data_IF_671242204650
#
_entry.id   IF_671242204650
#
_cell.length_a   1.000
_cell.length_b   1.000
_cell.length_c   1.000
_cell.angle_alpha   90.00
_cell.angle_beta   90.00
_cell.angle_gamma   90.00
#
_symmetry.space_group_name_H-M   'P 1'
#
loop_
_entity.id
_entity.type
_entity.pdbx_description
1 polymer ?
#
# COMPACT_ATOMS: atom_id res chain seq x y z
N UNK A 1 7.42 14.47 -3.35
CA UNK A 1 5.74 14.52 -3.14
C UNK A 1 5.10 13.77 -4.42
N UNK A 2 5.07 14.04 -5.13
CA UNK A 2 4.03 13.49 -6.52
C UNK A 2 4.43 11.61 -6.43
N UNK A 3 5.26 10.82 -6.55
CA UNK A 3 6.02 10.07 -6.92
C UNK A 3 5.12 8.87 -5.82
N UNK A 4 5.27 9.17 -4.02
CA UNK A 4 4.56 8.72 -3.54
C UNK A 4 3.22 8.66 -3.08
N UNK A 5 2.90 9.78 -3.94
CA UNK A 5 1.19 9.96 -4.01
C UNK A 5 0.55 8.47 -5.24
N UNK A 6 1.65 9.04 -6.47
CA UNK A 6 1.07 8.22 -7.12
C UNK A 6 1.27 6.08 -7.05
N UNK A 7 2.34 5.96 -6.56
CA UNK A 7 2.72 4.86 -5.75
C UNK A 7 1.45 4.56 -4.85
N UNK A 8 0.70 5.09 -3.74
CA UNK A 8 0.17 4.66 -2.73
C UNK A 8 -1.33 4.46 -3.69
N UNK A 9 -1.90 5.99 -4.43
CA UNK A 9 -2.78 5.56 -5.13
C UNK A 9 -2.78 4.08 -5.93
N UNK A 10 -2.13 4.07 -6.79
CA UNK A 10 -1.72 2.62 -7.39
C UNK A 10 -1.70 1.45 -6.44
N UNK A 11 -1.21 1.48 -5.68
CA UNK A 11 -1.81 0.46 -4.66
C UNK A 11 -2.53 0.06 -4.09
N UNK A 12 -3.81 1.37 -3.85
CA UNK A 12 -5.28 1.30 -3.42
C UNK A 12 -5.95 1.03 -4.95
N UNK A 13 -5.28 0.85 -6.10
CA UNK A 13 -6.12 0.62 -7.04
C UNK A 13 -6.25 -0.51 -7.46
N UNK A 14 -5.29 -1.18 -7.29
CA UNK A 14 -4.85 -2.86 -7.39
C UNK A 14 -5.35 -3.79 -6.01
N UNK A 15 -5.52 -2.60 -4.75
CA UNK A 15 -5.88 -3.53 -3.35
C UNK A 15 -7.71 -3.87 -3.79
N UNK A 16 -8.59 -2.72 -4.81
CA UNK A 16 -9.84 -2.79 -4.79
C UNK A 16 -10.21 -3.07 -6.07
N UNK A 17 -9.07 -3.37 -7.17
CA UNK A 17 -10.01 -3.98 -8.21
C UNK A 17 -9.29 -5.16 -9.05
N UNK A 18 -8.20 -5.52 -9.02
CA UNK A 18 -7.76 -6.37 -9.06
C UNK A 18 -7.68 -8.25 -8.46
N UNK A 19 -8.02 -9.00 -8.99
CA UNK A 19 -8.68 -10.43 -7.70
C UNK A 19 -7.35 -10.60 -7.71
N UNK A 20 -7.58 -11.08 -6.20
CA UNK A 20 -5.95 -11.55 -5.71
C UNK A 20 -6.42 -11.97 -4.32
N UNK A 21 -5.54 -12.66 -3.97
CA UNK A 21 -5.74 -13.69 -2.15
C UNK A 21 -5.49 -12.58 -1.48
N UNK A 22 -6.04 -12.77 -0.26
CA UNK A 22 -5.80 -11.68 0.65
C UNK A 22 -4.05 -11.70 1.28
N UNK A 23 -3.47 -12.66 0.94
CA UNK A 23 -2.03 -13.66 1.11
C UNK A 23 -1.50 -12.55 0.08
N UNK A 24 -1.90 -12.32 -1.00
CA UNK A 24 -1.28 -11.71 -2.26
C UNK A 24 -1.44 -9.92 -2.09
N UNK A 25 -2.86 -9.68 -1.72
CA UNK A 25 -2.79 -8.35 -0.95
C UNK A 25 -1.85 -7.72 0.05
N UNK A 26 -2.00 -8.63 1.11
CA UNK A 26 -0.80 -8.49 2.24
C UNK A 26 0.61 -8.58 2.04
N UNK A 27 0.97 -8.92 0.84
CA UNK A 27 2.15 -9.32 0.09
C UNK A 27 2.83 -7.66 -0.71
N UNK A 28 1.39 -7.42 -1.81
CA UNK A 28 1.33 -5.88 -2.18
C UNK A 28 1.59 -4.97 -1.62
N UNK A 29 0.78 -4.93 -0.01
CA UNK A 29 1.57 -3.91 0.74
C UNK A 29 2.54 -3.87 0.97
N UNK A 30 3.54 -5.12 1.75
CA UNK A 30 4.60 -5.24 1.89
C UNK A 30 5.61 -4.33 0.97
N UNK A 31 5.39 -5.02 -0.07
CA UNK A 31 6.17 -4.59 -1.88
C UNK A 31 6.09 -2.89 -1.85
N UNK A 32 5.17 -2.46 -1.47
CA UNK A 32 4.58 -1.10 -1.46
C UNK A 32 5.69 -0.47 -0.84
N UNK A 33 5.72 -0.93 0.54
CA UNK A 33 6.49 -0.24 1.58
C UNK A 33 7.84 -0.29 0.97
N UNK A 34 8.74 -1.26 0.50
CA UNK A 34 9.83 -1.58 0.68
C UNK A 34 10.36 -0.59 -0.77
N UNK A 35 9.30 -0.41 -1.63
CA UNK A 35 9.65 0.78 -2.72
C UNK A 35 9.28 2.30 -2.72
N UNK A 36 8.73 2.23 -1.23
CA UNK A 36 8.43 3.65 -0.94
C UNK A 36 9.62 4.59 0.09
N UNK A 37 10.23 3.18 0.57
CA UNK A 37 11.20 3.07 1.78
C UNK A 37 12.71 3.83 0.92
N UNK A 38 13.17 2.65 -0.18
CA UNK A 38 14.08 3.19 -1.36
C UNK A 38 14.16 4.60 -1.88
N UNK A 39 12.73 5.14 -2.04
CA UNK A 39 12.40 6.38 -2.56
C UNK A 39 12.51 7.33 -1.52
N UNK A 40 11.65 7.26 -0.27
CA UNK A 40 11.74 7.93 0.60
C UNK A 40 12.60 7.55 2.30
N UNK A 41 13.73 7.13 2.31
CA UNK A 41 14.44 6.63 3.26
C UNK A 41 14.01 7.28 4.57
N UNK A 42 13.47 6.53 5.48
CA UNK A 42 13.51 7.33 6.85
C UNK A 42 11.99 7.44 6.93
N UNK A 43 10.81 7.18 6.16
CA UNK A 43 9.57 7.49 6.23
C UNK A 43 8.64 6.34 6.59
N UNK A 44 9.20 5.26 7.22
CA UNK A 44 8.72 3.82 7.27
C UNK A 44 7.38 4.31 8.22
N UNK A 45 7.58 4.80 9.85
CA UNK A 45 6.56 5.48 10.59
C UNK A 45 5.77 6.24 10.21
N UNK A 46 5.63 6.79 8.79
CA UNK A 46 4.32 7.86 7.96
C UNK A 46 3.47 6.77 7.30
N UNK A 47 4.44 5.56 6.29
CA UNK A 47 3.94 4.49 5.75
C UNK A 47 2.48 3.64 6.97
N UNK A 48 3.21 3.50 7.79
CA UNK A 48 2.60 2.66 9.08
C UNK A 48 1.64 3.02 9.56
N UNK A 49 1.65 4.34 9.93
CA UNK A 49 0.71 5.35 10.62
C UNK A 49 -0.29 5.87 9.42
N UNK A 50 -0.29 5.97 8.13
CA UNK A 50 -1.37 6.66 7.34
C UNK A 50 -1.62 5.31 5.97
N UNK A 51 -0.29 5.20 5.43
CA UNK A 51 -0.66 4.27 4.46
C UNK A 51 -1.41 2.45 4.27
N UNK A 52 -0.41 2.10 5.80
CA UNK A 52 -0.98 0.45 6.28
C UNK A 52 -1.86 0.48 6.62
N UNK A 53 -3.37 1.44 7.29
CA UNK A 53 -4.58 1.10 7.75
C UNK A 53 -5.16 1.61 6.81
N UNK A 54 -4.92 2.46 5.96
CA UNK A 54 -5.87 2.47 4.41
C UNK A 54 -5.79 1.65 3.53
N UNK A 55 -5.03 0.69 2.95
CA UNK A 55 -4.58 -0.65 2.70
C UNK A 55 -5.31 -1.24 3.08
N UNK A 56 -5.02 -1.68 4.46
CA UNK A 56 -5.65 -2.38 5.26
C UNK A 56 -7.39 -2.41 5.06
N UNK A 57 -7.81 -1.16 5.21
CA UNK A 57 -8.98 -0.83 5.19
C UNK A 57 -9.71 -1.15 4.13
N UNK A 58 -8.77 -0.98 2.88
CA UNK A 58 -9.58 -1.41 1.34
C UNK A 58 -9.37 -3.02 1.40
N UNK A 59 -8.62 -3.55 2.00
CA UNK A 59 -8.60 -5.49 2.15
C UNK A 59 -9.68 -5.68 2.58
N UNK A 60 -10.31 -4.66 3.54
CA UNK A 60 -11.27 -5.59 4.48
C UNK A 60 -12.80 -4.89 3.85
N UNK A 61 -12.69 -4.28 3.29
CA UNK A 61 -14.10 -3.71 2.86
C UNK A 61 -14.16 -4.24 1.79
N UNK A 62 -13.61 -5.06 1.05
CA UNK A 62 -13.68 -5.85 -0.47
C UNK A 62 -14.16 -7.18 0.38
N UNK A 63 -14.93 -7.22 1.00
CA UNK A 63 -15.31 -8.71 1.93
C UNK A 63 -17.01 -8.62 1.76
#
# INVERSE_FOLDING_TARGET
MLRLRLRADLTAYRLRFQPMSREQALTLIERTRDEILELFPGKGGVFDLVLRPRFLRILNEQR
#
